data_IF_984798160024
#
_entry.id   IF_984798160024
#
_cell.length_a   1.000
_cell.length_b   1.000
_cell.length_c   1.000
_cell.angle_alpha   90.00
_cell.angle_beta   90.00
_cell.angle_gamma   90.00
#
_symmetry.space_group_name_H-M   'P 1'
#
loop_
_entity.id
_entity.type
_entity.pdbx_description
1 polymer ?
#
# COMPACT_ATOMS: atom_id res chain seq x y z
N UNK A 1 -20.90 30.22 19.68
CA UNK A 1 -21.45 29.34 20.56
C UNK A 1 -20.47 27.94 20.95
N UNK A 2 -19.74 28.15 21.95
CA UNK A 2 -18.70 27.57 22.34
C UNK A 2 -18.99 26.38 22.51
N UNK A 3 -18.77 24.85 22.37
CA UNK A 3 -18.92 23.19 22.29
C UNK A 3 -18.72 23.16 23.53
N UNK A 4 -19.13 22.41 25.07
CA UNK A 4 -18.51 21.86 25.40
C UNK A 4 -17.81 20.59 25.79
N UNK A 5 -16.21 21.05 25.94
CA UNK A 5 -15.41 19.39 25.48
C UNK A 5 -15.70 18.28 25.94
N UNK A 6 -16.70 18.11 27.03
CA UNK A 6 -17.06 16.81 27.15
C UNK A 6 -18.21 16.62 26.20
N UNK A 7 -18.67 17.09 25.16
CA UNK A 7 -20.09 17.19 24.39
C UNK A 7 -19.52 16.71 23.08
N UNK A 8 -18.57 16.34 22.99
CA UNK A 8 -17.36 16.15 22.02
C UNK A 8 -17.63 14.81 21.56
N UNK A 9 -18.40 14.37 20.12
CA UNK A 9 -18.38 13.20 19.73
C UNK A 9 -17.21 12.90 18.90
N UNK A 10 -16.37 13.54 19.11
CA UNK A 10 -15.14 12.77 17.96
C UNK A 10 -14.48 11.57 17.98
N UNK A 11 -14.27 11.64 19.49
CA UNK A 11 -13.02 10.63 19.45
C UNK A 11 -14.32 9.35 19.43
N UNK A 12 -16.01 9.68 19.41
CA UNK A 12 -16.42 8.05 19.03
C UNK A 12 -16.54 7.80 17.14
N UNK A 13 -16.17 8.93 17.13
CA UNK A 13 -16.28 9.58 15.21
C UNK A 13 -14.93 8.73 14.90
N UNK A 14 -14.07 9.18 15.56
CA UNK A 14 -12.92 8.37 15.32
C UNK A 14 -12.86 6.85 15.43
N UNK A 15 -13.28 6.52 16.49
CA UNK A 15 -12.92 5.16 17.13
C UNK A 15 -14.02 3.94 15.86
N UNK A 16 -14.99 5.00 15.65
CA UNK A 16 -16.20 3.79 14.82
C UNK A 16 -15.39 4.34 12.97
N UNK A 17 -15.17 5.23 12.62
CA UNK A 17 -14.52 5.44 11.26
C UNK A 17 -13.51 4.47 11.10
N UNK A 18 -12.54 4.56 12.69
CA UNK A 18 -11.08 3.32 12.36
C UNK A 18 -11.94 1.75 11.95
N UNK A 19 -12.60 1.56 12.81
CA UNK A 19 -13.62 0.10 12.43
C UNK A 19 -13.81 0.09 11.36
N UNK A 20 -15.00 1.50 10.58
CA UNK A 20 -15.13 1.10 9.21
C UNK A 20 -14.13 1.64 8.29
N UNK A 21 -13.01 1.47 8.04
CA UNK A 21 -11.96 2.22 7.62
C UNK A 21 -11.05 0.55 7.14
N UNK A 22 -11.02 -0.41 8.57
CA UNK A 22 -10.78 -2.37 8.90
C UNK A 22 -12.00 -2.44 7.77
N UNK A 23 -12.89 -2.51 7.79
CA UNK A 23 -14.23 -3.37 7.48
C UNK A 23 -14.14 -2.98 5.93
N UNK A 24 -14.00 -1.60 5.57
CA UNK A 24 -13.62 -1.50 3.56
C UNK A 24 -12.58 -2.40 3.12
N UNK A 25 -11.36 -2.35 4.16
CA UNK A 25 -10.23 -3.77 3.87
C UNK A 25 -10.79 -5.07 3.46
N UNK A 26 -11.05 -5.50 4.73
CA UNK A 26 -12.12 -6.23 4.12
C UNK A 26 -13.12 -6.95 3.13
N UNK A 27 -14.10 -5.63 2.75
CA UNK A 27 -14.56 -5.69 2.10
C UNK A 27 -14.18 -5.32 0.35
N UNK A 28 -13.20 -5.05 0.27
CA UNK A 28 -12.22 -5.20 -0.84
C UNK A 28 -11.86 -6.75 -1.46
N UNK A 29 -11.36 -7.40 0.43
CA UNK A 29 -10.89 -8.66 -0.22
C UNK A 29 -12.15 -9.59 -0.67
N UNK A 30 -13.31 -9.27 0.47
CA UNK A 30 -14.27 -10.31 0.10
C UNK A 30 -15.28 -10.07 -1.03
N UNK A 31 -15.22 -8.80 -1.88
CA UNK A 31 -15.70 -8.76 -3.37
C UNK A 31 -14.81 -9.25 -4.53
N UNK A 32 -13.43 -8.77 -4.31
CA UNK A 32 -12.57 -9.21 -5.23
C UNK A 32 -13.16 -11.25 -5.10
N UNK A 33 -13.08 -11.75 -3.88
CA UNK A 33 -13.59 -13.45 -3.70
C UNK A 33 -14.58 -13.69 -4.20
N UNK A 34 -15.80 -12.89 -4.06
CA UNK A 34 -17.28 -13.09 -4.93
C UNK A 34 -16.88 -12.85 -5.90
N UNK A 35 -16.42 -12.48 -7.01
CA UNK A 35 -16.13 -11.75 -8.08
C UNK A 35 -15.34 -13.15 -8.83
N UNK A 36 -14.49 -13.70 -8.29
CA UNK A 36 -13.55 -14.90 -8.70
C UNK A 36 -14.53 -15.96 -8.68
N UNK A 37 -16.08 -16.14 -7.87
CA UNK A 37 -16.52 -17.64 -7.57
C UNK A 37 -17.54 -17.57 -9.43
N UNK A 38 -17.41 -16.03 -10.04
CA UNK A 38 -17.92 -16.30 -11.31
C UNK A 38 -17.29 -17.09 -12.05
N UNK A 39 -17.89 -18.08 -13.24
CA UNK A 39 -17.26 -18.70 -14.25
C UNK A 39 -16.20 -17.85 -14.99
N UNK A 40 -16.80 -16.51 -15.21
CA UNK A 40 -15.87 -16.01 -16.48
C UNK A 40 -14.97 -15.24 -14.97
N UNK A 41 -14.83 -15.39 -14.11
CA UNK A 41 -13.95 -14.38 -13.24
C UNK A 41 -12.87 -15.79 -12.86
N UNK A 42 -13.38 -16.83 -12.75
CA UNK A 42 -13.17 -18.39 -12.38
C UNK A 42 -11.56 -18.72 -12.85
N UNK A 43 -11.79 -18.47 -14.40
CA UNK A 43 -10.84 -18.85 -15.39
C UNK A 43 -9.65 -17.80 -15.35
N UNK A 44 -9.22 -17.08 -14.77
CA UNK A 44 -8.13 -16.74 -14.56
C UNK A 44 -7.26 -16.93 -13.19
N UNK A 45 -7.83 -17.70 -12.40
CA UNK A 45 -6.71 -18.58 -11.37
C UNK A 45 -5.44 -19.76 -11.99
N UNK A 46 -4.74 -19.67 -11.30
CA UNK A 46 -3.63 -20.50 -11.63
C UNK A 46 -3.65 -21.37 -10.02
N UNK A 47 -3.34 -22.80 -10.78
CA UNK A 47 -2.85 -23.41 -9.19
C UNK A 47 -1.48 -22.18 -8.81
N UNK A 48 -1.44 -22.79 -7.59
CA UNK A 48 -0.46 -21.76 -6.80
C UNK A 48 1.01 -22.42 -6.73
N UNK A 49 1.68 -21.28 -7.30
CA UNK A 49 3.45 -22.07 -7.73
C UNK A 49 3.77 -22.85 -6.05
N UNK A 50 4.51 -23.67 -6.05
CA UNK A 50 5.81 -24.33 -5.18
C UNK A 50 6.62 -23.56 -4.37
N UNK A 51 6.98 -22.71 -3.80
CA UNK A 51 7.66 -21.85 -3.07
C UNK A 51 8.53 -22.12 -1.89
N UNK A 52 10.21 -22.30 -2.30
CA UNK A 52 10.54 -23.06 -0.65
C UNK A 52 10.03 -22.10 0.20
N UNK A 53 10.31 -22.84 1.40
CA UNK A 53 9.73 -21.74 2.41
C UNK A 53 11.04 -21.41 2.85
N UNK A 54 10.47 -19.76 3.30
CA UNK A 54 11.89 -18.75 3.93
C UNK A 54 12.30 -19.95 5.48
N UNK A 55 13.24 -19.88 5.74
CA UNK A 55 13.72 -20.66 7.19
C UNK A 55 15.53 -19.84 7.47
N UNK A 56 15.36 -19.88 8.50
CA UNK A 56 16.54 -19.41 9.48
C UNK A 56 16.70 -17.93 9.56
N UNK A 57 17.32 -17.72 11.15
CA UNK A 57 17.63 -15.88 11.19
C UNK A 57 17.97 -15.34 10.14
N UNK A 58 19.20 -15.42 9.09
CA UNK A 58 19.57 -15.19 8.09
C UNK A 58 18.61 -14.45 6.98
N UNK A 59 17.39 -15.32 6.74
CA UNK A 59 16.55 -15.19 5.81
C UNK A 59 15.46 -13.67 6.77
N UNK A 60 15.22 -14.01 7.67
CA UNK A 60 14.46 -13.05 8.66
C UNK A 60 15.12 -11.47 8.76
N UNK A 61 16.57 -11.88 9.01
CA UNK A 61 17.09 -10.48 9.49
C UNK A 61 17.23 -9.45 7.99
N UNK A 62 17.37 -10.60 6.67
CA UNK A 62 17.42 -9.77 5.80
C UNK A 62 16.03 -8.99 5.19
N UNK A 63 14.86 -9.76 5.77
CA UNK A 63 13.90 -9.43 5.56
C UNK A 63 13.55 -8.18 5.92
N UNK A 64 13.86 -8.22 7.56
CA UNK A 64 13.91 -6.83 8.05
C UNK A 64 14.28 -5.80 7.76
N UNK A 65 15.40 -5.90 7.47
CA UNK A 65 16.47 -4.88 6.92
C UNK A 65 15.74 -4.01 5.59
N UNK A 66 15.50 -5.01 4.78
CA UNK A 66 14.93 -4.29 3.53
C UNK A 66 13.48 -4.20 3.46
N UNK A 67 12.77 -4.69 4.09
CA UNK A 67 11.07 -3.99 4.68
C UNK A 67 10.99 -3.77 5.42
N UNK A 68 12.15 -3.24 6.17
CA UNK A 68 11.63 -2.49 7.65
C UNK A 68 12.89 -1.31 7.83
N UNK A 69 14.30 -1.55 8.21
CA UNK A 69 15.40 -0.73 8.45
C UNK A 69 15.90 0.45 7.56
N UNK A 70 15.76 -0.10 6.38
CA UNK A 70 16.80 0.36 4.79
C UNK A 70 15.03 1.40 4.03
N UNK A 71 13.90 1.14 4.21
CA UNK A 71 12.59 1.99 4.01
C UNK A 71 12.50 3.00 5.11
N UNK A 72 12.58 2.83 6.46
CA UNK A 72 12.66 3.63 7.42
C UNK A 72 13.76 4.49 6.95
N UNK A 73 14.86 4.10 7.34
CA UNK A 73 16.01 5.13 7.07
C UNK A 73 15.89 6.41 6.14
N UNK A 74 15.54 5.65 5.00
CA UNK A 74 15.95 6.29 3.57
C UNK A 74 14.42 7.19 3.39
N UNK A 75 13.29 7.18 4.50
CA UNK A 75 11.97 7.87 3.91
C UNK A 75 12.07 9.82 3.65
N UNK A 76 12.54 10.18 5.35
CA UNK A 76 12.74 11.28 5.13
C UNK A 76 13.63 12.11 4.12
N UNK A 77 14.92 11.51 3.47
CA UNK A 77 15.36 11.71 2.56
C UNK A 77 15.21 11.87 1.15
N UNK A 78 14.31 10.57 0.95
CA UNK A 78 13.68 10.07 -0.17
C UNK A 78 12.74 11.30 -1.19
N UNK A 79 12.04 10.96 0.21
CA UNK A 79 10.41 11.91 -0.13
C UNK A 79 11.17 13.37 0.25
N UNK A 80 11.99 14.20 1.19
CA UNK A 80 12.47 15.14 1.13
C UNK A 80 13.02 16.12 -0.37
N UNK A 81 14.10 15.27 -0.94
CA UNK A 81 14.36 15.83 -2.26
C UNK A 81 13.54 15.13 -3.30
N UNK A 82 12.36 14.31 -3.32
CA UNK A 82 11.56 14.56 -4.55
C UNK A 82 10.53 15.37 -4.45
N UNK A 83 10.39 15.92 -2.94
CA UNK A 83 9.51 17.11 -3.01
C UNK A 83 10.03 18.20 -3.99
N UNK A 84 11.51 18.60 -3.89
CA UNK A 84 11.85 19.33 -4.22
C UNK A 84 11.67 19.60 -5.73
N UNK A 85 11.81 18.22 -6.23
CA UNK A 85 11.58 18.18 -8.04
C UNK A 85 10.02 18.16 -8.59
N UNK A 86 9.19 17.64 -7.53
CA UNK A 86 7.65 17.42 -8.37
C UNK A 86 6.98 18.66 -7.40
N UNK A 87 7.48 18.97 -6.82
CA UNK A 87 6.24 20.27 -5.92
C UNK A 87 5.97 21.05 -6.85
N UNK A 88 5.24 22.44 -5.79
CA UNK A 88 5.21 23.67 -6.54
C UNK A 88 6.21 24.48 -7.47
N UNK A 89 5.28 25.03 -8.09
CA UNK A 89 6.35 25.50 -9.40
C UNK A 89 7.51 25.19 -9.93
N UNK A 90 7.07 23.45 -10.31
CA UNK A 90 7.93 22.46 -10.76
C UNK A 90 6.84 22.22 -12.31
N UNK A 91 7.81 21.19 -13.42
CA UNK A 91 6.56 20.83 -14.61
C UNK A 91 5.62 19.95 -14.27
N UNK A 92 5.90 19.43 -13.19
CA UNK A 92 5.44 18.15 -12.92
C UNK A 92 4.09 18.25 -11.69
N UNK A 93 3.83 19.64 -11.56
CA UNK A 93 3.29 19.92 -10.69
C UNK A 93 1.99 19.91 -11.23
N UNK A 94 1.62 20.10 -12.29
CA UNK A 94 0.21 19.87 -12.98
C UNK A 94 -0.44 18.50 -12.71
N UNK A 95 0.72 17.59 -12.97
CA UNK A 95 0.31 15.63 -12.94
C UNK A 95 0.41 15.36 -11.72
N UNK A 96 1.05 15.79 -10.52
CA UNK A 96 1.49 15.16 -9.65
C UNK A 96 0.94 16.43 -8.37
N UNK A 97 -0.07 16.61 -8.09
CA UNK A 97 -1.04 17.66 -7.73
C UNK A 97 -0.49 18.19 -6.02
N UNK A 98 0.19 17.20 -5.58
CA UNK A 98 0.44 17.17 -3.99
C UNK A 98 1.41 16.61 -3.66
N UNK A 99 2.62 17.74 -3.20
CA UNK A 99 3.54 18.06 -2.83
C UNK A 99 4.21 16.55 -1.74
N UNK A 100 3.53 16.40 -0.62
CA UNK A 100 3.62 15.95 0.41
C UNK A 100 3.36 14.04 -0.37
N UNK A 101 2.10 13.71 -0.93
CA UNK A 101 1.99 12.42 -1.70
C UNK A 101 3.15 12.19 -2.98
N UNK A 102 3.86 13.28 -3.19
CA UNK A 102 5.13 12.99 -4.31
C UNK A 102 5.96 12.33 -3.59
N UNK A 103 6.57 12.94 -2.39
CA UNK A 103 7.76 12.43 -1.88
C UNK A 103 7.26 11.31 -1.63
N UNK A 104 6.04 10.67 -0.77
CA UNK A 104 5.52 9.22 -0.23
C UNK A 104 5.72 8.43 -1.65
N UNK A 105 5.34 8.59 -2.77
CA UNK A 105 5.40 8.07 -3.79
C UNK A 105 6.83 7.57 -4.28
N UNK A 106 7.38 8.50 -4.38
CA UNK A 106 8.80 8.57 -4.60
C UNK A 106 9.45 7.66 -3.92
N UNK A 107 9.32 7.67 -2.47
CA UNK A 107 10.02 6.98 -1.50
C UNK A 107 9.31 5.13 -1.98
N UNK A 108 8.33 4.87 -1.97
CA UNK A 108 7.75 4.09 -2.97
C UNK A 108 8.57 3.22 -4.00
N UNK A 109 8.11 4.25 -5.42
CA UNK A 109 9.54 3.93 -6.08
C UNK A 109 10.78 3.79 -5.48
N UNK A 110 11.89 4.56 -4.98
CA UNK A 110 12.66 4.21 -4.65
C UNK A 110 12.68 2.13 -4.17
N UNK A 111 11.92 2.04 -3.17
CA UNK A 111 12.03 0.87 -2.71
C UNK A 111 11.51 -0.50 -3.63
N UNK A 112 10.62 -0.01 -4.44
CA UNK A 112 10.78 -0.83 -5.51
C UNK A 112 11.76 -1.42 -6.02
N UNK A 113 12.49 -0.20 -6.73
CA UNK A 113 13.87 -0.22 -7.40
C UNK A 113 14.79 -1.08 -6.36
N UNK A 114 14.58 -1.05 -5.06
CA UNK A 114 15.67 -1.73 -4.61
C UNK A 114 15.12 -3.29 -4.20
N UNK A 115 13.89 -3.83 -4.35
CA UNK A 115 13.77 -4.79 -4.15
C UNK A 115 13.74 -5.55 -5.77
N UNK A 116 13.62 -4.20 -6.93
CA UNK A 116 13.94 -5.05 -7.92
C UNK A 116 15.31 -5.72 -8.22
N UNK A 117 16.31 -4.93 -7.96
CA UNK A 117 17.69 -5.13 -7.82
C UNK A 117 17.77 -6.27 -6.88
N UNK A 118 16.85 -6.55 -5.75
CA UNK A 118 17.30 -7.38 -5.24
C UNK A 118 17.13 -9.03 -5.92
N UNK A 119 15.75 -8.38 -6.35
CA UNK A 119 15.19 -9.84 -7.19
C UNK A 119 16.07 -9.97 -7.96
N UNK A 120 16.98 -9.35 -8.87
CA UNK A 120 17.53 -9.55 -10.09
C UNK A 120 18.92 -10.09 -9.53
N UNK A 121 19.44 -9.78 -8.94
CA UNK A 121 20.69 -10.46 -8.04
C UNK A 121 20.30 -11.95 -7.38
N UNK A 122 19.02 -12.39 -7.11
CA UNK A 122 18.65 -13.36 -6.70
C UNK A 122 18.52 -14.71 -7.97
N UNK A 123 17.62 -13.75 -8.76
CA UNK A 123 17.70 -14.48 -10.06
C UNK A 123 18.91 -14.82 -10.94
N UNK A 124 20.08 -13.92 -10.95
CA UNK A 124 21.20 -14.35 -11.56
C UNK A 124 22.08 -15.46 -10.32
N UNK A 125 21.74 -15.38 -9.57
CA UNK A 125 22.57 -16.26 -8.82
C UNK A 125 21.93 -17.54 -8.66
N UNK A 126 20.36 -17.65 -9.14
CA UNK A 126 19.54 -18.86 -9.71
C UNK A 126 20.60 -19.81 -10.43
N UNK A 127 19.95 -19.11 -11.58
CA UNK A 127 20.45 -19.27 -13.12
C UNK A 127 22.25 -19.66 -12.94
N UNK A 128 22.99 -19.19 -12.47
CA UNK A 128 24.34 -19.38 -12.19
C UNK A 128 24.59 -21.03 -11.26
N UNK A 129 23.57 -20.75 -10.57
CA UNK A 129 23.36 -22.50 -9.27
C UNK A 129 22.77 -23.57 -10.59
N UNK A 130 22.39 -23.30 -11.60
CA UNK A 130 21.59 -24.14 -12.62
C UNK A 130 20.46 -24.47 -12.35
N UNK A 131 19.62 -23.46 -11.85
CA UNK A 131 18.05 -23.50 -11.93
C UNK A 131 17.44 -22.56 -12.77
N UNK A 132 16.45 -23.19 -13.37
CA UNK A 132 15.68 -22.72 -14.38
C UNK A 132 14.94 -21.76 -13.71
N UNK A 133 14.28 -20.85 -14.19
CA UNK A 133 13.70 -19.65 -13.73
C UNK A 133 12.35 -19.69 -14.14
N UNK A 134 11.16 -19.52 -14.09
CA UNK A 134 10.11 -19.64 -14.65
C UNK A 134 9.45 -18.68 -14.37
N UNK A 135 7.94 -18.16 -14.96
CA UNK A 135 7.50 -17.05 -14.83
C UNK A 135 6.51 -17.14 -13.33
N UNK A 136 6.26 -18.58 -13.08
CA UNK A 136 5.57 -18.96 -11.61
C UNK A 136 6.54 -18.60 -10.62
N UNK A 137 7.82 -18.85 -10.66
CA UNK A 137 8.61 -18.24 -9.71
C UNK A 137 8.40 -16.81 -8.83
N UNK A 138 7.74 -16.21 -10.10
CA UNK A 138 8.05 -14.11 -10.02
C UNK A 138 6.19 -14.56 -9.93
N UNK A 139 5.30 -15.18 -9.80
CA UNK A 139 4.22 -14.76 -9.49
C UNK A 139 3.11 -14.47 -10.72
N UNK A 140 3.71 -14.84 -12.33
CA UNK A 140 3.83 -14.11 -13.30
C UNK A 140 2.84 -15.11 -14.22
N UNK A 141 2.79 -16.07 -14.19
CA UNK A 141 1.90 -17.03 -14.92
C UNK A 141 1.90 -18.49 -13.84
N UNK A 142 0.81 -19.01 -14.14
CA UNK A 142 0.97 -20.40 -14.11
C UNK A 142 2.21 -21.66 -13.53
N UNK A 143 2.27 -22.58 -13.18
CA UNK A 143 3.05 -23.50 -13.15
C UNK A 143 3.09 -24.47 -14.87
N UNK A 144 4.77 -24.29 -15.59
CA UNK A 144 4.33 -24.59 -16.55
C UNK A 144 4.33 -23.83 -17.92
N UNK A 145 3.18 -22.28 -17.58
CA UNK A 145 3.10 -21.28 -18.73
C UNK A 145 4.40 -20.45 -18.80
N UNK A 146 4.89 -20.46 -20.54
CA UNK A 146 5.76 -20.02 -20.98
C UNK A 146 5.67 -18.37 -21.08
N UNK A 147 4.31 -17.89 -21.18
CA UNK A 147 4.22 -16.64 -21.47
C UNK A 147 2.70 -15.90 -20.27
N UNK A 148 2.94 -14.47 -20.20
CA UNK A 148 2.30 -14.03 -19.24
C UNK A 148 0.41 -13.79 -20.29
N UNK A 149 -0.09 -14.65 -19.68
CA UNK A 149 -1.68 -14.24 -19.98
C UNK A 149 -2.88 -13.16 -19.57
N UNK A 150 -2.19 -11.85 -20.91
CA UNK A 150 -3.01 -10.94 -20.33
C UNK A 150 -4.19 -10.26 -20.20
N UNK A 151 -5.19 -11.29 -20.69
CA UNK A 151 -6.20 -11.80 -20.44
C UNK A 151 -6.80 -12.01 -19.04
N UNK A 152 -5.68 -12.49 -18.15
CA UNK A 152 -5.69 -12.43 -16.57
C UNK A 152 -5.84 -11.06 -16.26
N UNK A 153 -4.80 -10.60 -16.97
CA UNK A 153 -5.03 -8.68 -16.09
C UNK A 153 -5.88 -8.15 -16.41
N UNK A 154 -6.37 -8.37 -18.15
CA UNK A 154 -7.52 -7.66 -18.02
C UNK A 154 -9.27 -7.66 -17.40
N UNK A 155 -9.00 -9.51 -16.95
CA UNK A 155 -10.10 -9.82 -16.40
C UNK A 155 -10.05 -8.85 -14.32
N UNK A 156 -8.70 -8.97 -14.03
CA UNK A 156 -8.03 -8.08 -12.50
C UNK A 156 -8.87 -6.57 -12.33
N UNK A 157 -8.42 -6.12 -14.02
CA UNK A 157 -8.53 -4.81 -14.41
C UNK A 157 -10.36 -4.62 -13.89
N UNK A 158 -11.21 -5.82 -14.87
CA UNK A 158 -12.53 -5.80 -14.52
C UNK A 158 -12.71 -5.50 -13.14
N UNK A 159 -12.33 -6.50 -12.20
CA UNK A 159 -13.03 -6.60 -10.91
C UNK A 159 -12.04 -5.26 -10.06
N UNK A 160 -11.39 -4.88 -10.59
CA UNK A 160 -10.97 -3.43 -9.58
C UNK A 160 -12.19 -2.24 -10.31
N UNK A 161 -12.09 -2.29 -11.59
CA UNK A 161 -14.14 -1.30 -11.72
C UNK A 161 -14.92 -1.60 -11.24
N UNK A 162 -15.45 -2.88 -11.19
CA UNK A 162 -16.40 -3.59 -10.32
C UNK A 162 -16.38 -3.00 -8.66
N UNK A 163 -15.38 -3.35 -8.43
CA UNK A 163 -14.84 -2.91 -6.48
C UNK A 163 -15.28 -1.51 -6.19
N UNK A 164 -14.18 -0.81 -7.07
CA UNK A 164 -14.18 0.58 -7.06
C UNK A 164 -15.27 1.15 -7.42
N UNK A 165 -16.10 0.67 -8.63
CA UNK A 165 -17.69 1.63 -8.78
C UNK A 165 -18.87 1.21 -7.32
N UNK A 166 -18.86 -0.10 -6.99
CA UNK A 166 -19.41 -0.63 -5.65
C UNK A 166 -18.84 0.32 -4.35
N UNK A 167 -17.98 0.38 -4.24
CA UNK A 167 -17.04 1.19 -2.91
C UNK A 167 -17.35 2.84 -3.40
N UNK A 168 -17.36 3.47 -4.50
CA UNK A 168 -17.69 4.59 -4.80
C UNK A 168 -19.42 5.12 -4.59
N UNK A 169 -20.21 4.00 -5.18
CA UNK A 169 -21.69 4.32 -4.86
C UNK A 169 -21.98 4.07 -3.18
N UNK A 170 -21.06 3.24 -2.29
CA UNK A 170 -21.38 3.20 -0.89
C UNK A 170 -20.52 4.36 -0.52
N UNK A 171 -19.75 5.45 -0.54
CA UNK A 171 -19.21 6.30 -0.24
C UNK A 171 -20.24 7.69 -0.57
N UNK A 172 -20.72 7.86 -1.83
CA UNK A 172 -21.44 8.26 -2.14
C UNK A 172 -22.17 8.74 -1.45
N UNK A 173 -23.43 7.29 -1.08
CA UNK A 173 -24.71 6.68 -0.45
C UNK A 173 -24.31 7.63 1.21
N UNK A 174 -23.31 6.96 1.73
CA UNK A 174 -23.00 7.32 3.32
C UNK A 174 -22.62 8.88 3.42
N UNK A 175 -21.57 9.28 2.53
CA UNK A 175 -21.59 10.99 2.87
C UNK A 175 -22.73 12.01 1.92
N UNK A 176 -22.96 11.68 1.26
CA UNK A 176 -24.35 12.35 0.28
C UNK A 176 -25.91 12.42 1.10
N UNK A 177 -26.18 10.93 1.63
CA UNK A 177 -27.11 10.82 2.61
C UNK A 177 -27.27 11.14 4.49
N UNK A 178 -26.01 10.77 4.72
CA UNK A 178 -25.67 10.72 6.19
C UNK A 178 -24.96 11.55 6.61
N UNK A 179 -24.26 12.06 5.82
CA UNK A 179 -23.59 13.17 5.78
C UNK A 179 -22.14 12.89 6.66
N UNK A 180 -21.71 11.74 6.45
CA UNK A 180 -20.97 11.03 7.73
C UNK A 180 -19.65 10.49 6.23
N UNK A 181 -18.44 11.38 6.93
CA UNK A 181 -17.36 10.78 6.41
C UNK A 181 -16.23 9.77 7.50
N UNK A 182 -16.14 8.95 6.55
CA UNK A 182 -15.34 8.00 7.21
C UNK A 182 -13.36 8.22 6.99
N UNK A 183 -13.32 9.34 7.93
CA UNK A 183 -12.17 9.84 8.19
C UNK A 183 -11.47 9.68 9.78
N UNK A 184 -10.16 8.83 9.98
CA UNK A 184 -9.48 8.93 10.71
C UNK A 184 -8.50 9.73 10.87
N UNK A 185 -8.57 10.54 11.67
CA UNK A 185 -7.52 11.77 11.66
C UNK A 185 -6.94 12.05 10.01
N UNK A 186 -5.82 11.85 9.64
CA UNK A 186 -4.71 11.70 8.77
C UNK A 186 -4.11 10.15 7.93
N UNK A 187 -4.72 9.46 9.00
CA UNK A 187 -4.43 7.97 9.15
C UNK A 187 -5.56 7.32 7.84
N UNK A 188 -6.68 7.96 7.69
CA UNK A 188 -7.79 6.92 6.28
C UNK A 188 -8.60 8.57 6.30
N UNK A 189 -8.76 9.10 4.61
CA UNK A 189 -9.65 9.89 4.34
C UNK A 189 -10.30 9.28 3.04
N UNK A 190 -11.90 8.37 3.57
CA UNK A 190 -12.47 7.90 2.65
C UNK A 190 -13.47 9.10 2.25
N UNK A 191 -13.62 9.61 1.02
CA UNK A 191 -14.69 10.32 0.42
C UNK A 191 -14.93 10.26 -0.81
N UNK A 192 -16.25 10.92 -0.66
CA UNK A 192 -16.94 10.70 -2.00
C UNK A 192 -16.05 10.87 -3.30
N UNK A 193 -16.53 9.62 -4.56
CA UNK A 193 -15.36 10.23 -5.58
C UNK A 193 -16.43 11.76 -6.85
N UNK A 194 -15.63 12.32 -6.80
CA UNK A 194 -15.67 13.37 -7.99
C UNK A 194 -14.94 13.55 -8.86
N UNK A 195 -15.64 14.42 -10.15
CA UNK A 195 -14.50 13.71 -11.15
C UNK A 195 -13.02 14.36 -11.06
N UNK A 196 -12.96 15.69 -10.66
CA UNK A 196 -11.73 16.34 -9.95
C UNK A 196 -10.88 15.34 -9.21
N UNK A 197 -11.10 14.64 -8.10
CA UNK A 197 -10.53 13.55 -7.81
C UNK A 197 -10.25 12.27 -8.21
N UNK A 198 -11.06 12.29 -9.14
CA UNK A 198 -10.98 10.93 -10.00
C UNK A 198 -9.43 11.41 -10.78
N UNK A 199 -9.61 12.43 -11.72
CA UNK A 199 -8.54 12.32 -12.36
C UNK A 199 -7.38 12.84 -11.79
N UNK A 200 -6.81 13.49 -10.76
CA UNK A 200 -6.00 13.77 -10.07
C UNK A 200 -5.52 12.70 -9.20
N UNK A 201 -6.52 11.80 -9.15
CA UNK A 201 -5.70 9.94 -8.56
C UNK A 201 -5.10 9.39 -9.27
N UNK A 202 -5.32 9.32 -10.60
CA UNK A 202 -4.84 8.86 -11.70
C UNK A 202 -3.38 8.47 -11.87
N UNK A 203 -2.72 9.41 -11.71
CA UNK A 203 -1.08 9.28 -11.64
C UNK A 203 -0.56 8.39 -10.49
N UNK A 204 -1.15 8.83 -9.62
CA UNK A 204 -0.89 8.05 -8.25
C UNK A 204 -0.84 6.46 -8.39
N UNK A 205 -2.19 6.20 -8.61
CA UNK A 205 -3.16 5.10 -8.86
C UNK A 205 -1.78 4.08 -9.63
N UNK A 206 -1.28 4.86 -11.11
CA UNK A 206 -0.15 3.92 -11.69
C UNK A 206 0.66 3.93 -10.53
N UNK A 207 1.75 4.84 -10.40
CA UNK A 207 2.61 4.47 -9.42
C UNK A 207 2.62 3.32 -8.60
N UNK A 208 1.71 3.61 -8.04
CA UNK A 208 0.88 2.74 -6.83
C UNK A 208 0.84 1.10 -7.56
N UNK A 209 0.21 1.22 -8.50
CA UNK A 209 0.24 0.28 -9.22
C UNK A 209 1.43 -1.18 -9.76
N UNK A 210 2.61 0.03 -9.95
CA UNK A 210 3.63 -0.69 -10.45
C UNK A 210 4.68 -0.54 -9.21
N UNK A 211 4.85 -0.08 -7.88
CA UNK A 211 5.16 -0.38 -6.69
C UNK A 211 4.61 -1.58 -6.40
N UNK A 212 3.59 -1.67 -6.15
CA UNK A 212 2.69 -3.09 -5.61
C UNK A 212 2.89 -4.06 -6.38
N UNK A 213 3.12 -3.95 -7.98
CA UNK A 213 3.26 -5.34 -8.50
C UNK A 213 4.49 -6.13 -8.57
N UNK A 214 6.02 -4.99 -8.34
CA UNK A 214 6.89 -5.43 -8.25
C UNK A 214 7.61 -5.56 -7.05
N UNK A 215 6.57 -4.85 -5.70
CA UNK A 215 7.00 -5.61 -4.26
C UNK A 215 6.35 -6.75 -4.44
N UNK A 216 5.18 -7.11 -5.15
CA UNK A 216 4.71 -8.33 -4.80
C UNK A 216 5.01 -9.75 -5.77
N UNK A 217 5.99 -9.50 -6.51
CA UNK A 217 6.76 -10.33 -8.27
C UNK A 217 7.32 -11.31 -6.77
N UNK A 218 8.09 -11.09 -5.55
CA UNK A 218 8.46 -12.22 -4.52
C UNK A 218 7.31 -12.35 -4.09
N UNK A 219 6.27 -12.86 -3.84
CA UNK A 219 5.43 -13.17 -2.86
C UNK A 219 6.10 -14.17 -1.79
N UNK A 220 6.42 -14.02 -0.46
CA UNK A 220 7.20 -14.63 0.38
C UNK A 220 6.25 -15.64 0.76
N UNK A 221 6.61 -16.88 1.01
CA UNK A 221 6.23 -18.09 1.50
C UNK A 221 7.43 -18.68 3.30
N UNK A 222 6.37 -18.63 3.84
CA UNK A 222 6.49 -19.11 4.99
C UNK A 222 5.99 -20.72 5.90
N UNK A 223 7.02 -21.21 6.42
CA UNK A 223 6.98 -22.61 6.78
C UNK A 223 5.95 -23.08 7.01
N UNK A 224 5.05 -24.03 6.63
CA UNK A 224 3.84 -24.35 7.01
C UNK A 224 3.38 -25.18 8.06
N UNK A 225 2.65 -25.01 9.04
CA UNK A 225 2.02 -25.33 10.04
C UNK A 225 0.87 -26.67 10.02
N UNK A 226 0.77 -27.10 8.42
CA UNK A 226 -0.12 -27.95 8.81
C UNK A 226 -1.12 -28.07 8.49
N UNK A 227 -1.82 -26.29 8.62
CA UNK A 227 -3.16 -25.73 8.86
C UNK A 227 -3.11 -24.83 7.54
N UNK A 228 -3.65 -25.36 6.50
CA UNK A 228 -3.73 -24.47 5.53
C UNK A 228 -4.39 -23.03 5.91
N UNK A 229 -5.38 -23.38 6.67
CA UNK A 229 -5.97 -21.86 7.20
C UNK A 229 -5.52 -20.64 7.69
N UNK A 230 -4.71 -21.32 9.18
CA UNK A 230 -3.92 -20.80 9.79
C UNK A 230 -2.48 -20.61 9.39
N UNK A 231 -1.87 -21.22 8.21
CA UNK A 231 -1.05 -20.48 7.20
C UNK A 231 -1.40 -19.17 6.40
N UNK A 232 -2.65 -19.45 6.06
CA UNK A 232 -3.35 -18.12 4.95
C UNK A 232 -3.56 -16.92 6.08
N UNK A 233 -3.42 -17.05 7.36
CA UNK A 233 -3.98 -15.89 7.94
C UNK A 233 -2.74 -15.22 8.36
N UNK A 234 -1.75 -16.48 9.02
CA UNK A 234 0.07 -16.15 9.51
C UNK A 234 0.53 -15.56 8.25
N UNK A 235 0.61 -15.89 7.05
CA UNK A 235 1.11 -14.99 5.78
C UNK A 235 0.55 -13.79 5.24
N UNK A 236 -0.58 -13.54 5.51
CA UNK A 236 -1.38 -12.05 5.43
C UNK A 236 -1.46 -11.22 6.64
N UNK A 237 -1.02 -12.04 7.95
CA UNK A 237 -0.11 -11.07 8.98
C UNK A 237 1.00 -10.67 9.16
N UNK A 238 2.03 -11.10 8.30
CA UNK A 238 3.31 -11.00 8.57
C UNK A 238 3.71 -9.77 6.87
N UNK A 239 3.16 -10.49 6.19
CA UNK A 239 3.33 -9.66 4.91
C UNK A 239 2.63 -8.30 5.20
N UNK A 240 1.11 -8.40 5.66
CA UNK A 240 0.81 -7.24 6.40
C UNK A 240 1.58 -6.00 7.58
N UNK A 241 2.30 -6.67 8.27
CA UNK A 241 2.92 -6.10 9.53
C UNK A 241 4.01 -5.73 8.65
N UNK A 242 4.89 -6.56 8.40
CA UNK A 242 6.07 -5.72 7.30
C UNK A 242 6.02 -4.75 6.39
N UNK A 243 5.24 -4.77 5.25
CA UNK A 243 5.17 -3.46 4.85
C UNK A 243 4.64 -2.59 5.10
N UNK A 244 3.61 -2.60 6.36
CA UNK A 244 3.91 -1.37 7.28
C UNK A 244 4.63 -0.94 7.95
N UNK A 245 5.36 -1.53 8.75
CA UNK A 245 6.40 -1.63 9.53
C UNK A 245 7.12 -0.27 9.59
N UNK A 246 7.80 -0.11 8.31
CA UNK A 246 8.91 1.13 7.96
C UNK A 246 8.63 2.47 8.82
N UNK A 247 7.32 2.72 8.58
CA UNK A 247 6.42 3.50 8.62
C UNK A 247 5.89 3.34 9.98
N UNK A 248 5.32 2.63 10.15
CA UNK A 248 5.05 2.69 11.57
C UNK A 248 6.18 2.75 12.87
N UNK A 249 7.21 2.25 12.53
CA UNK A 249 8.19 2.11 13.60
C UNK A 249 9.00 4.02 13.17
N UNK A 250 8.93 4.26 12.28
CA UNK A 250 9.53 5.32 11.72
C UNK A 250 8.33 6.71 12.44
N UNK A 251 7.23 6.15 12.54
CA UNK A 251 6.02 7.52 13.13
C UNK A 251 6.31 7.61 14.77
N UNK A 252 6.35 6.34 15.34
CA UNK A 252 6.61 6.08 16.68
C UNK A 252 7.80 6.64 16.98
N UNK A 253 8.77 6.48 16.29
CA UNK A 253 10.22 7.21 16.78
C UNK A 253 10.10 8.58 16.80
N UNK A 254 9.55 8.87 15.51
CA UNK A 254 9.47 10.56 15.87
C UNK A 254 8.36 11.61 16.89
N UNK A 255 7.13 10.94 16.18
CA UNK A 255 6.02 11.15 17.13
C UNK A 255 6.33 10.83 18.55
N UNK A 256 6.56 10.14 18.70
CA UNK A 256 6.65 9.82 20.63
C UNK A 256 7.76 9.94 20.66
N UNK A 257 8.86 9.95 20.08
CA UNK A 257 10.27 10.77 20.20
C UNK A 257 9.86 12.36 20.93
N UNK A 258 9.25 13.21 19.75
CA UNK A 258 9.19 14.55 20.02
C UNK A 258 7.92 15.07 20.65
N UNK A 259 7.35 13.95 21.41
CA UNK A 259 6.14 13.56 22.55
C UNK A 259 6.87 13.83 23.78
N UNK A 260 8.22 12.75 24.12
CA UNK A 260 9.01 12.19 25.05
C UNK A 260 10.19 14.27 25.30
N UNK A 261 10.39 14.30 24.50
CA UNK A 261 11.37 15.76 24.02
C UNK A 261 10.50 17.08 24.60
N UNK A 262 9.15 16.91 24.06
CA UNK A 262 8.29 17.87 25.00
C UNK A 262 8.53 19.61 24.13
N UNK A 263 9.59 19.90 23.80
CA UNK A 263 10.15 21.07 22.84
C UNK A 263 9.20 20.83 21.21
N UNK A 264 9.09 19.65 20.90
CA UNK A 264 7.92 19.48 19.01
C UNK A 264 9.21 19.25 18.34
N UNK A 265 10.61 19.67 18.91
CA UNK A 265 11.68 18.60 17.99
C UNK A 265 11.69 17.53 17.77
N UNK A 266 12.09 17.07 16.46
CA UNK A 266 12.00 15.57 16.39
C UNK A 266 13.30 14.81 16.46
N UNK A 267 13.22 13.16 16.56
CA UNK A 267 14.50 12.98 17.12
C UNK A 267 15.17 12.56 16.04
N UNK A 268 14.73 12.18 14.30
CA UNK A 268 15.25 12.31 13.32
C UNK A 268 14.95 13.75 12.90
N UNK A 269 16.30 14.75 12.52
CA UNK A 269 16.34 15.64 12.07
C UNK A 269 15.50 15.62 10.59
N UNK A 270 14.77 16.98 10.34
CA UNK A 270 13.99 17.10 9.12
C UNK A 270 14.15 17.97 8.28
N UNK A 271 14.55 17.39 6.78
CA UNK A 271 15.13 18.35 5.72
C UNK A 271 14.51 19.48 5.15
N UNK A 272 15.00 21.03 5.93
CA UNK A 272 13.81 22.18 5.12
C UNK A 272 14.06 22.15 4.20
N UNK A 273 13.73 21.54 3.11
CA UNK A 273 13.85 21.48 1.80
C UNK A 273 13.57 23.08 1.06
N UNK A 274 12.64 24.18 1.51
CA UNK A 274 12.17 25.06 1.77
C UNK A 274 13.33 26.50 2.51
N UNK A 275 14.30 26.06 3.24
CA UNK A 275 15.17 26.95 3.61
C UNK A 275 14.66 28.05 4.88
N UNK A 276 13.26 27.77 5.20
CA UNK A 276 13.17 28.20 6.70
C UNK A 276 13.62 28.03 8.11
N UNK A 277 14.52 27.44 7.98
CA UNK A 277 15.40 27.67 9.12
C UNK A 277 14.99 26.91 9.93
N UNK A 278 14.09 26.04 10.14
CA UNK A 278 13.23 25.59 11.74
C UNK A 278 13.35 23.74 10.87
N UNK A 279 13.82 23.17 11.53
CA UNK A 279 13.74 21.23 11.78
C UNK A 279 12.19 20.85 12.01
N UNK A 280 11.24 21.75 11.26
CA UNK A 280 9.91 21.32 11.78
C UNK A 280 9.36 20.29 10.60
N UNK A 281 8.76 19.65 10.68
CA UNK A 281 8.20 18.23 10.08
C UNK A 281 8.39 18.55 8.67
N UNK A 282 9.09 17.51 7.76
CA UNK A 282 8.70 17.36 6.76
C UNK A 282 7.06 16.59 6.34
N UNK A 283 6.40 17.51 5.23
CA UNK A 283 4.72 17.41 5.39
C UNK A 283 4.79 16.13 5.27
N UNK A 284 5.51 15.63 3.82
CA UNK A 284 5.67 13.75 4.08
C UNK A 284 4.93 13.38 5.11
N UNK A 285 6.09 13.06 6.41
CA UNK A 285 5.49 12.72 7.31
C UNK A 285 4.50 12.23 8.00
N UNK A 286 4.22 13.40 7.72
CA UNK A 286 2.60 13.68 8.73
C UNK A 286 1.33 13.28 7.65
N UNK A 287 1.59 12.99 6.35
CA UNK A 287 0.65 12.19 5.49
C UNK A 287 0.94 10.51 5.40
N UNK A 288 1.97 10.40 5.99
CA UNK A 288 2.38 8.88 6.45
C UNK A 288 2.06 8.12 7.02
N UNK A 289 0.53 8.30 7.70
CA UNK A 289 0.08 7.68 8.98
C UNK A 289 -0.56 7.07 7.87
N UNK A 290 -1.38 6.95 7.30
CA UNK A 290 -2.61 6.30 6.20
C UNK A 290 -1.76 5.57 5.56
N UNK A 291 -0.63 5.59 5.37
CA UNK A 291 -0.09 4.91 4.42
C UNK A 291 0.67 3.46 5.33
N UNK A 292 0.59 3.44 6.45
CA UNK A 292 0.92 2.14 6.88
C UNK A 292 -0.09 1.34 6.97
N UNK A 293 -1.23 1.79 7.49
CA UNK A 293 -2.75 1.39 7.16
C UNK A 293 -2.97 0.55 5.74
N UNK A 294 -2.74 1.48 4.74
CA UNK A 294 -2.76 1.54 3.33
C UNK A 294 -2.28 0.28 2.68
N UNK A 295 -0.95 0.17 3.38
CA UNK A 295 0.55 -0.90 2.09
C UNK A 295 0.18 -1.87 3.65
N UNK A 296 -0.16 -2.07 4.71
CA UNK A 296 -0.12 -2.85 5.29
C UNK A 296 -1.70 -3.91 4.68
N UNK A 297 -3.03 -3.06 4.74
CA UNK A 297 -3.82 -3.38 4.30
C UNK A 297 -4.00 -4.22 2.67
N UNK A 298 -3.82 -3.46 2.48
CA UNK A 298 -4.03 -3.48 0.64
C UNK A 298 -2.65 -4.87 -0.13
N UNK A 299 -1.94 -4.92 0.64
CA UNK A 299 -0.89 -6.37 0.65
C UNK A 299 -1.48 -7.37 1.32
N UNK A 300 -2.13 -7.49 2.66
CA UNK A 300 -2.80 -8.56 2.88
C UNK A 300 -3.72 -8.88 1.99
N UNK A 301 -4.85 -8.26 1.79
CA UNK A 301 -6.00 -8.32 0.50
C UNK A 301 -4.87 -8.92 -0.66
N UNK A 302 -3.79 -8.64 -1.18
CA UNK A 302 -3.06 -9.20 -2.34
C UNK A 302 -2.41 -10.65 -1.72
N UNK A 303 -2.16 -10.33 -0.55
CA UNK A 303 -1.59 -12.06 -0.07
C UNK A 303 -2.74 -13.13 -0.30
N UNK A 304 -3.98 -12.52 0.35
CA UNK A 304 -5.15 -13.52 0.79
C UNK A 304 -5.34 -14.06 -0.80
N UNK A 305 -5.51 -13.04 -1.86
CA UNK A 305 -6.05 -13.24 -3.22
C UNK A 305 -4.73 -14.15 -4.20
N UNK A 306 -3.68 -14.01 -3.81
CA UNK A 306 -2.67 -14.70 -4.25
C UNK A 306 -2.53 -16.16 -3.94
N UNK A 307 -2.48 -15.99 -2.34
CA UNK A 307 -2.53 -17.18 -1.84
C UNK A 307 -3.81 -18.48 -2.72
N UNK A 308 -5.31 -18.13 -3.00
CA UNK A 308 -6.62 -18.40 -3.03
C UNK A 308 -6.78 -18.89 -4.44
N UNK A 309 -5.43 -17.82 -5.50
CA UNK A 309 -5.96 -18.03 -6.82
C UNK A 309 -5.13 -17.95 -7.75
N UNK A 310 -3.71 -18.25 -7.15
CA UNK A 310 -2.26 -18.15 -7.73
C UNK A 310 -2.15 -16.82 -8.41
N UNK A 311 -3.08 -15.71 -8.35
CA UNK A 311 -2.52 -15.27 -9.94
C UNK A 311 -2.25 -13.50 -9.13
N UNK A 312 -1.20 -12.96 -9.33
CA UNK A 312 -0.68 -11.78 -8.43
C UNK A 312 -1.99 -10.83 -8.90
N UNK A 313 -2.58 -10.35 -10.44
CA UNK A 313 -3.09 -9.86 -11.02
C UNK A 313 -4.45 -9.63 -10.29
N UNK A 314 -4.70 -10.35 -9.99
CA UNK A 314 -6.31 -10.34 -9.58
C UNK A 314 -6.14 -9.80 -8.06
N UNK A 315 -5.07 -10.10 -7.63
CA UNK A 315 -5.12 -9.38 -6.26
C UNK A 315 -4.29 -7.73 -6.15
N UNK A 316 -2.81 -7.15 -7.00
CA UNK A 316 -2.43 -6.40 -7.21
C UNK A 316 -3.32 -4.98 -7.86
N UNK A 317 -4.07 -5.64 -8.82
CA UNK A 317 -4.77 -4.20 -9.39
C UNK A 317 -5.90 -4.10 -8.90
N UNK A 318 -6.63 -4.67 -8.73
CA UNK A 318 -8.09 -4.27 -7.84
C UNK A 318 -7.38 -3.29 -6.37
N UNK A 319 -6.45 -3.94 -5.46
CA UNK A 319 -5.87 -3.27 -4.68
C UNK A 319 -5.33 -2.01 -4.59
N UNK A 320 -4.63 -1.83 -5.70
CA UNK A 320 -3.82 -0.38 -6.62
C UNK A 320 -5.05 0.47 -6.88
N UNK A 321 -5.47 0.21 -7.68
CA UNK A 321 -7.09 0.89 -8.17
C UNK A 321 -7.96 1.23 -6.53
N UNK A 322 -7.80 0.49 -5.70
CA UNK A 322 -8.71 1.17 -4.74
C UNK A 322 -7.92 2.33 -3.54
N UNK A 323 -6.42 1.50 -3.16
CA UNK A 323 -5.59 2.41 -2.60
C UNK A 323 -5.40 4.28 -3.42
N UNK A 324 -5.74 3.94 -4.23
CA UNK A 324 -5.44 4.98 -5.58
C UNK A 324 -6.06 6.06 -5.40
N UNK A 325 -7.25 5.29 -5.54
CA UNK A 325 -8.93 6.05 -6.11
C UNK A 325 -9.40 6.28 -4.92
N UNK A 326 -9.62 5.52 -3.35
CA UNK A 326 -10.52 5.41 -2.30
C UNK A 326 -9.46 6.67 -1.34
N UNK A 327 -8.03 6.36 -1.24
CA UNK A 327 -7.39 6.82 -0.02
C UNK A 327 -6.86 8.57 -0.61
N UNK A 328 -6.59 8.38 -2.02
CA UNK A 328 -5.86 9.50 -2.43
C UNK A 328 -6.67 10.78 -2.75
N UNK A 329 -7.83 10.32 -3.17
CA UNK A 329 -8.98 11.27 -3.72
C UNK A 329 -9.23 12.52 -2.30
N UNK A 330 -9.45 11.99 -1.35
CA UNK A 330 -9.07 13.03 -0.04
C UNK A 330 -7.73 13.68 -0.27
N UNK A 331 -6.49 13.57 -0.64
CA UNK A 331 -5.75 14.31 -0.24
C UNK A 331 -4.98 15.24 -1.75
N UNK A 332 -5.35 14.39 -3.16
CA UNK A 332 -5.17 15.09 -4.41
C UNK A 332 -5.92 16.51 -4.60
N UNK A 333 -7.00 17.46 -3.15
CA UNK A 333 -7.49 18.89 -3.60
C UNK A 333 -7.03 20.01 -2.72
N UNK A 334 -5.44 19.24 -1.47
CA UNK A 334 -4.82 20.52 -1.38
C UNK A 334 -3.49 20.90 -2.55
N UNK A 335 -4.35 22.01 -2.90
CA UNK A 335 -3.07 22.82 -3.55
C UNK A 335 -2.82 24.10 -2.88
#
# INVERSE_FOLDING_TARGET
>A
MKLDPTNMVWTWQQLFSGIACVAMMFLLAALINLLMQLDFFAGAANPVPEKKPRRGAVAWILDILFTTLIPAFIFVHVSAYVIKWTGARTALSPILTSANLNGIMGWLIAIALIGAVRMIITAVRRKKSGQTLRLSDFALAGEGDEKIAWSKAGKGLLIGLIVLGAVGIWLWAIEGFAGINYQVWNLSTYLKFSPMRITRAIPYMIIIFVVMFVGNMSQRVLPSTGNDRKDMWIAVAVNSFLTASALFFLLLIQYGGSMLIGDGTAIIPQIDIYGTGVNKSSGALDFAFGYCYMMGGTTGVVTYIYRKYGNIFLGVIPSAMFAGMVTLSGFTLVA
#
